data_IF_009948023901
#
_entry.id   IF_009948023901
#
_cell.length_a   1.000
_cell.length_b   1.000
_cell.length_c   1.000
_cell.angle_alpha   90.00
_cell.angle_beta   90.00
_cell.angle_gamma   90.00
#
_symmetry.space_group_name_H-M   'P 1'
#
loop_
_entity.id
_entity.type
_entity.pdbx_description
1 polymer ?
#
# COMPACT_ATOMS: atom_id res chain seq x y z
N UNK A 1 9.21 8.28 4.34
CA UNK A 1 7.50 8.56 5.50
C UNK A 1 6.59 8.20 4.88
N UNK A 2 6.24 8.48 3.14
CA UNK A 2 5.47 7.19 2.64
C UNK A 2 4.82 5.87 3.43
N UNK A 3 5.62 5.21 3.91
CA UNK A 3 4.94 3.66 4.05
C UNK A 3 4.82 4.25 5.25
N UNK A 4 5.83 5.10 6.49
CA UNK A 4 4.76 5.40 7.77
C UNK A 4 3.81 5.67 7.34
N UNK A 5 3.05 6.46 6.72
CA UNK A 5 1.65 7.61 6.26
C UNK A 5 0.67 6.23 6.38
N UNK A 6 1.16 5.43 5.19
CA UNK A 6 0.12 4.40 4.89
C UNK A 6 -0.33 3.44 6.14
N UNK A 7 0.64 3.13 6.73
CA UNK A 7 0.74 2.34 8.01
C UNK A 7 -0.35 2.79 8.95
N UNK A 8 -0.22 4.34 9.05
CA UNK A 8 -1.28 5.05 9.98
C UNK A 8 -2.27 5.62 9.20
N UNK A 9 -2.28 5.90 8.22
CA UNK A 9 -3.59 5.84 7.10
C UNK A 9 -4.12 4.04 7.20
N UNK A 10 -4.19 3.63 7.10
CA UNK A 10 -4.64 1.77 7.06
C UNK A 10 -4.92 1.45 8.24
N UNK A 11 -4.45 1.15 8.83
CA UNK A 11 -4.50 0.30 10.29
C UNK A 11 -4.50 1.36 12.22
N UNK A 12 -3.98 2.66 11.52
CA UNK A 12 -3.52 3.56 12.72
C UNK A 12 -2.59 2.70 13.56
N UNK A 13 -1.58 2.12 12.77
CA UNK A 13 -0.36 1.27 13.82
C UNK A 13 -0.52 -0.09 14.34
N UNK A 14 -1.84 -0.24 14.07
CA UNK A 14 -2.41 -1.56 14.58
C UNK A 14 -1.71 -3.11 13.54
N UNK A 15 -1.24 -3.93 13.96
CA UNK A 15 -0.74 -4.86 13.79
C UNK A 15 -2.15 -5.80 13.38
N UNK A 16 -2.82 -6.33 14.11
CA UNK A 16 -4.43 -6.87 13.76
C UNK A 16 -4.84 -6.77 13.50
N UNK A 17 -5.02 -5.29 12.87
CA UNK A 17 -6.19 -4.89 11.94
C UNK A 17 -6.75 -5.68 10.63
N UNK A 18 -8.08 -5.78 10.76
CA UNK A 18 -8.86 -6.73 9.95
C UNK A 18 -9.97 -6.22 9.19
N UNK A 19 -10.01 -5.84 7.92
CA UNK A 19 -10.86 -5.20 7.04
C UNK A 19 -11.65 -6.18 6.68
N UNK A 20 -12.96 -7.14 7.25
CA UNK A 20 -13.72 -7.68 6.89
C UNK A 20 -14.18 -7.70 5.42
N UNK A 21 -14.33 -6.70 5.10
CA UNK A 21 -14.84 -6.55 3.98
C UNK A 21 -14.40 -6.54 2.21
N UNK A 22 -13.14 -5.62 2.73
CA UNK A 22 -12.24 -6.27 1.65
C UNK A 22 -10.92 -7.76 2.14
N UNK A 23 -11.19 -8.09 2.91
CA UNK A 23 -10.69 -9.09 3.18
C UNK A 23 -8.79 -8.37 3.88
N UNK A 24 -8.83 -7.63 3.71
CA UNK A 24 -7.44 -6.90 4.46
C UNK A 24 -6.76 -7.08 5.45
N UNK A 25 -5.68 -7.09 5.44
CA UNK A 25 -4.97 -7.42 7.27
C UNK A 25 -3.77 -6.96 7.21
N UNK A 26 -3.12 -6.40 8.66
CA UNK A 26 -2.30 -6.36 9.08
C UNK A 26 -1.91 -4.94 8.94
N UNK A 27 -0.77 -4.19 9.30
CA UNK A 27 -0.19 -3.02 9.37
C UNK A 27 -0.74 -2.20 8.41
N UNK A 28 -0.01 -2.36 7.21
CA UNK A 28 -0.36 -2.02 5.62
C UNK A 28 -1.70 -2.51 4.74
N UNK A 29 -2.70 -3.08 5.59
CA UNK A 29 -3.97 -3.63 4.96
C UNK A 29 -3.62 -4.50 3.73
N UNK A 30 -2.71 -5.61 3.47
CA UNK A 30 -2.94 -6.54 2.29
C UNK A 30 -3.61 -7.38 2.47
N UNK A 31 -4.03 -7.31 1.14
CA UNK A 31 -4.85 -8.44 0.60
C UNK A 31 -4.50 -9.58 -0.13
N UNK A 32 -4.64 -10.43 0.01
CA UNK A 32 -4.70 -11.85 -0.72
C UNK A 32 -4.17 -11.61 -2.27
N UNK A 33 -4.70 -11.38 -2.59
CA UNK A 33 -4.27 -10.86 -4.38
C UNK A 33 -2.99 -10.18 -4.31
N UNK A 34 -2.63 -8.70 -3.54
CA UNK A 34 -1.48 -8.18 -3.33
C UNK A 34 -0.36 -9.20 -3.39
N UNK A 35 -0.80 -10.12 -1.99
CA UNK A 35 1.08 -11.48 -1.75
C UNK A 35 1.06 -11.95 -2.70
N UNK A 36 0.01 -12.42 -3.47
CA UNK A 36 0.00 -13.71 -4.71
C UNK A 36 0.91 -12.66 -5.77
N UNK A 37 0.40 -11.44 -6.68
CA UNK A 37 1.14 -10.15 -6.98
C UNK A 37 2.56 -10.28 -7.10
N UNK A 38 2.71 -9.86 -5.65
CA UNK A 38 4.44 -9.77 -4.98
C UNK A 38 5.14 -10.91 -5.17
N UNK A 39 4.64 -12.13 -4.94
CA UNK A 39 5.14 -13.62 -5.16
C UNK A 39 5.29 -13.70 -6.51
N UNK A 40 4.80 -13.26 -7.65
CA UNK A 40 4.78 -13.72 -8.84
C UNK A 40 5.98 -12.38 -9.17
N UNK A 41 6.12 -11.58 -8.98
CA UNK A 41 7.26 -10.25 -9.38
C UNK A 41 8.24 -10.81 -8.59
N UNK A 42 8.64 -11.33 -7.52
CA UNK A 42 9.62 -11.42 -6.72
C UNK A 42 9.54 -12.79 -6.54
N UNK A 43 9.80 -13.94 -7.17
CA UNK A 43 9.73 -15.24 -6.69
C UNK A 43 10.94 -16.00 -5.87
N UNK A 44 12.26 -15.30 -6.03
CA UNK A 44 13.05 -16.00 -5.12
C UNK A 44 13.04 -14.96 -3.80
N UNK A 45 12.40 -14.00 -3.44
CA UNK A 45 12.43 -13.74 -2.01
C UNK A 45 10.77 -14.29 -1.03
N UNK A 46 10.82 -15.11 -0.06
CA UNK A 46 10.16 -15.41 0.99
C UNK A 46 9.17 -14.48 1.09
N UNK A 47 8.24 -15.01 1.35
CA UNK A 47 6.74 -13.99 1.94
C UNK A 47 5.87 -14.62 2.46
N UNK A 48 5.91 -14.88 4.15
CA UNK A 48 4.79 -15.86 4.62
C UNK A 48 3.35 -15.53 4.23
N UNK A 49 2.37 -16.68 4.50
CA UNK A 49 0.45 -16.63 3.88
C UNK A 49 0.30 -15.09 5.54
N UNK A 50 0.96 -14.86 6.70
CA UNK A 50 0.78 -14.74 8.16
C UNK A 50 0.61 -13.12 7.89
N UNK A 51 -0.24 -12.87 6.87
CA UNK A 51 -0.61 -11.56 7.33
C UNK A 51 -0.47 -10.05 8.31
N UNK A 52 -0.62 -11.31 9.55
CA UNK A 52 -0.75 -10.45 10.93
C UNK A 52 0.60 -10.19 11.75
N UNK A 53 1.26 -10.68 10.78
CA UNK A 53 3.06 -11.03 11.72
C UNK A 53 3.59 -9.21 11.05
N UNK A 54 3.97 -8.12 11.76
CA UNK A 54 4.50 -6.91 11.45
C UNK A 54 5.56 -6.86 10.27
N UNK A 55 6.44 -7.58 10.29
CA UNK A 55 7.78 -7.32 9.82
C UNK A 55 7.21 -8.06 8.01
N UNK A 56 6.90 -9.38 8.48
CA UNK A 56 6.17 -9.87 6.78
C UNK A 56 5.14 -8.57 6.61
N UNK A 57 4.25 -8.25 7.17
CA UNK A 57 3.35 -7.31 6.54
C UNK A 57 3.29 -5.87 5.91
N UNK A 58 4.95 -5.50 6.42
CA UNK A 58 5.33 -4.50 6.39
C UNK A 58 6.44 -4.41 4.94
N UNK A 59 7.18 -6.02 4.88
CA UNK A 59 8.19 -6.50 3.46
C UNK A 59 7.13 -6.68 2.26
N UNK A 60 5.52 -7.67 2.68
CA UNK A 60 4.73 -7.76 1.80
C UNK A 60 4.65 -6.64 1.34
N UNK A 61 3.87 -5.10 2.29
CA UNK A 61 3.35 -3.89 1.21
C UNK A 61 4.10 -3.15 0.70
N UNK A 62 5.63 -3.08 1.57
CA UNK A 62 6.87 -2.34 0.60
C UNK A 62 7.18 -3.09 -0.83
N UNK A 63 7.44 -4.00 -0.90
CA UNK A 63 7.52 -5.02 -1.91
C UNK A 63 6.16 -5.20 -2.71
N UNK A 64 5.16 -4.77 -2.42
CA UNK A 64 3.84 -4.36 -3.66
C UNK A 64 3.74 -2.83 -3.82
N UNK A 65 4.38 -1.71 -3.23
CA UNK A 65 4.56 -0.38 -3.73
C UNK A 65 5.68 -0.31 -4.61
N UNK A 66 6.92 -1.51 -4.76
CA UNK A 66 7.67 -1.63 -5.63
C UNK A 66 7.58 -2.26 -6.64
N UNK A 67 6.13 -2.90 -7.04
CA UNK A 67 5.89 -3.88 -8.10
C UNK A 67 5.06 -2.58 -8.22
N UNK A 68 4.54 -2.05 -7.68
CA UNK A 68 3.45 -0.83 -8.38
C UNK A 68 4.54 -0.15 -9.38
N UNK A 69 6.05 0.79 -8.99
CA UNK A 69 6.32 1.75 -9.31
C UNK A 69 7.12 0.98 -10.50
N UNK A 70 8.01 -0.01 -10.08
CA UNK A 70 8.09 -0.93 -11.41
C UNK A 70 7.18 -1.36 -12.70
N UNK A 71 6.66 -2.76 -11.93
CA UNK A 71 5.93 -2.74 -13.25
C UNK A 71 4.32 -1.92 -13.88
N UNK A 72 4.32 -0.98 -13.25
CA UNK A 72 3.16 -0.38 -13.35
C UNK A 72 3.05 0.96 -13.94
N UNK A 73 4.79 1.49 -14.02
CA UNK A 73 5.03 3.07 -14.25
C UNK A 73 4.78 4.06 -13.42
N UNK A 74 4.47 3.99 -12.00
CA UNK A 74 4.01 4.39 -11.09
C UNK A 74 4.26 5.61 -10.88
N UNK A 75 4.73 7.19 -11.32
CA UNK A 75 5.34 8.22 -11.45
C UNK A 75 5.37 9.39 -9.90
N UNK A 76 4.45 9.06 -9.43
CA UNK A 76 3.65 9.57 -8.58
C UNK A 76 3.36 9.56 -7.34
N UNK A 77 3.33 9.81 -6.56
CA UNK A 77 3.09 9.58 -4.95
C UNK A 77 1.16 9.54 -4.56
N UNK A 78 0.46 10.11 -5.61
CA UNK A 78 -0.92 10.34 -5.67
C UNK A 78 -1.20 9.35 -6.68
N UNK A 79 -0.49 8.44 -7.54
CA UNK A 79 -0.58 8.13 -8.50
C UNK A 79 -0.46 6.43 -7.51
N UNK A 80 0.46 6.83 -6.82
CA UNK A 80 0.74 5.57 -6.15
C UNK A 80 -0.07 4.83 -4.73
N UNK A 81 -0.90 5.93 -4.12
CA UNK A 81 -1.46 5.63 -3.16
C UNK A 81 -3.17 5.50 -3.73
N UNK A 82 -3.09 5.68 -5.11
CA UNK A 82 -4.47 5.26 -5.36
C UNK A 82 -3.75 3.63 -5.89
N UNK A 83 -2.96 3.91 -6.91
CA UNK A 83 -2.57 2.35 -7.23
C UNK A 83 -2.59 0.96 -5.53
N UNK A 84 -2.25 1.91 -4.84
CA UNK A 84 -1.83 0.92 -3.56
C UNK A 84 -3.65 0.52 -3.15
N UNK A 85 -4.44 1.36 -2.78
CA UNK A 85 -5.97 1.68 -2.35
C UNK A 85 -6.67 0.76 -3.29
N UNK A 86 -6.38 0.73 -4.54
CA UNK A 86 -7.87 0.98 -5.74
C UNK A 86 -7.36 0.03 -6.81
N UNK A 87 -5.93 -0.70 -6.78
CA UNK A 87 -5.27 -1.02 -7.91
C UNK A 87 -4.47 -0.08 -8.85
N UNK A 88 -3.73 -1.09 -9.90
CA UNK A 88 -2.79 -0.26 -10.34
C UNK A 88 -3.70 0.48 -11.58
N UNK A 89 -4.66 -0.31 -12.45
CA UNK A 89 -5.34 0.29 -13.37
C UNK A 89 -5.61 2.07 -13.00
N UNK A 90 -6.42 2.09 -11.89
CA UNK A 90 -7.32 3.06 -11.40
C UNK A 90 -5.86 4.07 -11.10
N UNK A 91 -4.87 3.82 -10.44
CA UNK A 91 -3.79 4.80 -10.24
C UNK A 91 -2.83 5.15 -11.43
N UNK A 92 -2.92 4.20 -12.55
CA UNK A 92 -2.17 4.76 -13.91
C UNK A 92 -2.42 5.65 -14.11
N UNK A 93 -4.21 6.35 -14.36
CA UNK A 93 -5.33 6.88 -14.41
C UNK A 93 -5.04 8.80 -13.47
N UNK A 94 -4.40 8.52 -12.16
CA UNK A 94 -4.26 9.87 -11.87
C UNK A 94 -2.91 9.93 -11.60
N UNK A 95 -2.49 10.08 -12.66
CA UNK A 95 -0.80 10.54 -13.01
C UNK A 95 -0.66 12.08 -13.48
N UNK A 96 -1.88 12.58 -13.58
CA UNK A 96 -2.04 14.15 -14.72
C UNK A 96 -2.52 15.48 -13.86
N UNK A 97 -3.29 15.12 -12.80
CA UNK A 97 -3.97 16.08 -12.04
C UNK A 97 -4.39 15.93 -11.21
N UNK A 98 -4.10 17.30 -9.85
CA UNK A 98 -4.53 17.20 -8.37
C UNK A 98 -5.90 16.32 -8.41
N UNK A 99 -5.80 15.49 -7.38
CA UNK A 99 -6.87 14.76 -6.95
C UNK A 99 -7.83 15.09 -5.75
N UNK A 100 -9.38 15.17 -5.85
CA UNK A 100 -10.14 15.17 -4.91
C UNK A 100 -9.86 13.69 -4.38
N UNK A 101 -9.44 12.92 -4.67
CA UNK A 101 -9.57 11.36 -3.94
C UNK A 101 -8.85 11.40 -2.14
N UNK A 102 -9.84 10.98 -1.67
CA UNK A 102 -9.97 11.35 0.09
C UNK A 102 -8.56 10.47 0.22
N UNK A 103 -8.56 9.49 0.04
CA UNK A 103 -7.20 8.62 0.74
C UNK A 103 -5.85 8.97 -0.10
N UNK A 104 -5.70 9.77 -0.88
CA UNK A 104 -4.02 10.40 -1.07
C UNK A 104 -4.38 11.80 0.05
N UNK A 105 -5.84 12.21 0.33
CA UNK A 105 -5.67 13.80 1.17
C UNK A 105 -5.20 12.97 1.99
N UNK A 106 -5.49 11.96 3.05
CA UNK A 106 -5.05 11.24 4.36
C UNK A 106 -3.81 10.94 4.57
N UNK A 107 -3.16 10.14 3.64
CA UNK A 107 -1.65 9.78 2.99
C UNK A 107 -0.91 11.20 3.12
N UNK A 108 -1.26 12.03 1.99
CA UNK A 108 -0.72 13.69 2.20
C UNK A 108 -0.53 14.09 3.74
N UNK A 109 -1.78 14.67 4.23
CA UNK A 109 -1.93 14.77 6.00
C UNK A 109 -0.68 14.10 6.70
N UNK A 110 -0.83 12.86 6.88
CA UNK A 110 -0.23 11.86 7.41
C UNK A 110 1.59 12.03 7.41
N UNK A 111 1.76 12.53 5.94
CA UNK A 111 3.01 12.79 5.42
C UNK A 111 3.91 14.11 6.18
N UNK A 112 2.95 15.00 5.66
CA UNK A 112 3.36 16.48 6.78
C UNK A 112 2.95 16.31 8.25
N UNK A 113 2.56 16.00 8.64
CA UNK A 113 2.50 15.62 10.31
C UNK A 113 3.71 14.83 10.70
N UNK A 114 3.99 13.67 10.19
CA UNK A 114 5.42 13.18 10.37
C UNK A 114 6.49 14.05 9.93
N UNK A 115 6.57 14.56 9.30
CA UNK A 115 7.73 15.70 8.55
C UNK A 115 7.95 16.82 9.65
N UNK A 116 7.22 17.47 10.31
CA UNK A 116 7.31 18.75 11.00
C UNK A 116 7.35 18.14 12.61
#
# INVERSE_FOLDING_TARGET
MFVSATILVESSGKPRAFNEKSRAAGLMQIRQIALEQVREAYPHERFSNNLFNPDNNIKVGVAYLTYLVEEYEIKNHDALAVSFSSGPIKGKRFSRKPTKNEYVHRIKKMIRLLTN
#
